data_IF_621831529510
#
_entry.id   IF_621831529510
#
_cell.length_a   1.000
_cell.length_b   1.000
_cell.length_c   1.000
_cell.angle_alpha   90.00
_cell.angle_beta   90.00
_cell.angle_gamma   90.00
#
_symmetry.space_group_name_H-M   'P 1'
#
loop_
_entity.id
_entity.type
_entity.pdbx_description
1 polymer ?
#
# COMPACT_ATOMS: atom_id res chain seq x y z
N UNK A 1 24.78 -11.59 1.21
CA UNK A 1 24.26 -10.14 0.88
C UNK A 1 22.76 -9.97 1.35
N UNK A 2 23.10 -8.83 2.02
CA UNK A 2 22.21 -8.46 2.78
C UNK A 2 21.16 -8.63 1.99
N UNK A 3 19.69 -9.16 2.53
CA UNK A 3 18.06 -9.28 1.71
C UNK A 3 17.77 -7.61 1.73
N UNK A 4 17.58 -6.94 0.83
CA UNK A 4 16.87 -5.15 1.02
C UNK A 4 15.35 -5.77 1.63
N UNK A 5 15.43 -5.58 2.42
CA UNK A 5 14.07 -5.13 3.68
C UNK A 5 13.73 -4.00 2.65
N UNK A 6 12.22 -4.49 2.13
CA UNK A 6 11.19 -3.69 1.41
C UNK A 6 10.67 -3.34 2.46
N UNK A 7 10.96 -2.00 2.66
CA UNK A 7 11.12 -1.10 3.59
C UNK A 7 9.40 -1.08 4.03
N UNK A 8 8.47 -1.43 4.32
CA UNK A 8 7.13 -1.69 4.53
C UNK A 8 7.09 -0.36 5.77
N UNK A 9 7.45 -0.11 6.66
CA UNK A 9 7.32 1.18 7.20
C UNK A 9 7.40 2.09 6.94
N UNK A 10 7.13 2.31 5.43
CA UNK A 10 6.97 3.95 4.81
C UNK A 10 5.27 3.62 4.30
N UNK A 11 4.36 2.30 4.50
CA UNK A 11 3.47 2.38 4.21
C UNK A 11 2.73 2.37 5.21
N UNK A 12 1.94 3.72 4.81
CA UNK A 12 0.45 3.65 5.73
C UNK A 12 -0.41 2.85 5.53
N UNK A 13 -0.67 1.77 6.21
CA UNK A 13 -2.07 0.45 6.21
C UNK A 13 -3.40 0.79 6.06
N UNK A 14 -3.30 1.91 6.97
CA UNK A 14 -4.96 2.42 6.65
C UNK A 14 -5.07 3.89 5.67
N UNK A 15 -4.32 3.76 4.73
CA UNK A 15 -4.52 4.48 4.02
C UNK A 15 -4.47 3.83 2.73
N UNK A 16 -3.42 2.64 2.65
CA UNK A 16 -3.13 1.75 1.88
C UNK A 16 -4.55 1.09 1.37
N UNK A 17 -5.18 0.58 2.64
CA UNK A 17 -6.39 0.00 2.23
C UNK A 17 -7.32 0.90 1.74
N UNK A 18 -7.73 1.93 2.35
CA UNK A 18 -8.96 2.76 1.38
C UNK A 18 -8.47 3.36 0.27
N UNK A 19 -7.34 3.44 -0.30
CA UNK A 19 -6.91 3.81 -1.52
C UNK A 19 -7.58 2.84 -2.85
N UNK A 20 -6.92 1.10 -1.86
CA UNK A 20 -7.34 -0.27 -2.83
C UNK A 20 -9.05 -0.15 -2.85
N UNK A 21 -9.28 0.36 -1.66
CA UNK A 21 -10.85 0.15 -1.70
C UNK A 21 -11.76 1.49 -2.70
N UNK A 22 -10.91 2.58 -2.92
CA UNK A 22 -11.80 3.48 -3.84
C UNK A 22 -11.58 2.95 -4.35
N UNK A 23 -10.42 2.52 -5.29
CA UNK A 23 -9.44 1.70 -6.73
C UNK A 23 -10.35 0.60 -7.32
N UNK A 24 -11.67 0.25 -6.20
CA UNK A 24 -12.54 -1.16 -6.89
C UNK A 24 -11.29 -2.32 -6.45
N UNK A 25 -10.18 -2.48 -6.38
CA UNK A 25 -9.30 -3.49 -6.43
C UNK A 25 -8.28 -3.20 -7.29
N UNK A 26 -8.00 -1.98 -8.01
CA UNK A 26 -7.04 -1.69 -9.23
C UNK A 26 -5.76 -1.00 -8.56
N UNK A 27 -4.30 -1.63 -8.62
CA UNK A 27 -3.62 -1.38 -7.62
C UNK A 27 -2.58 -0.31 -8.14
N UNK A 28 -2.89 0.14 -9.75
CA UNK A 28 -2.25 1.05 -10.46
C UNK A 28 -3.30 2.26 -9.92
N UNK A 29 -4.43 2.36 -9.64
CA UNK A 29 -5.35 3.90 -9.40
C UNK A 29 -5.27 3.86 -7.67
N UNK A 30 -5.02 2.53 -7.00
CA UNK A 30 -4.84 2.60 -5.59
C UNK A 30 -3.38 3.56 -5.28
N UNK A 31 -2.10 3.34 -5.86
CA UNK A 31 -1.24 4.04 -5.80
C UNK A 31 -1.50 5.92 -5.88
N UNK A 32 -2.41 5.77 -6.98
CA UNK A 32 -2.75 7.67 -7.41
C UNK A 32 -3.47 8.06 -5.98
N UNK A 33 -4.48 7.17 -5.44
CA UNK A 33 -5.47 7.81 -4.32
C UNK A 33 -4.45 7.55 -3.27
N UNK A 34 -3.86 6.67 -3.13
CA UNK A 34 -2.89 6.40 -1.61
C UNK A 34 -2.03 7.94 -1.77
N UNK A 35 -1.30 8.27 -3.09
CA UNK A 35 -0.70 9.69 -2.73
C UNK A 35 -1.36 10.90 -2.56
N UNK A 36 -2.35 11.26 -3.28
CA UNK A 36 -3.38 11.82 -3.04
C UNK A 36 -3.57 12.22 -1.73
N UNK A 37 -4.37 10.90 -1.06
CA UNK A 37 -4.95 11.11 0.40
C UNK A 37 -3.65 11.47 1.22
N UNK A 38 -2.27 11.32 1.03
CA UNK A 38 -1.78 11.32 1.87
C UNK A 38 -1.05 13.07 1.82
N UNK A 39 -1.24 13.39 0.25
CA UNK A 39 -0.88 14.70 0.54
C UNK A 39 -1.89 15.56 1.17
N UNK A 40 -3.07 15.26 0.87
CA UNK A 40 -4.22 16.04 1.48
C UNK A 40 -4.39 15.94 3.14
N UNK A 41 -3.74 14.61 3.85
CA UNK A 41 -3.58 14.67 5.22
C UNK A 41 -2.31 15.85 6.06
N UNK A 42 -0.77 15.33 5.16
CA UNK A 42 0.34 16.20 5.59
C UNK A 42 0.70 16.86 4.80
N UNK A 43 -0.14 17.60 3.92
CA UNK A 43 0.13 19.13 2.93
C UNK A 43 1.87 18.50 2.62
N UNK A 44 2.56 17.13 2.62
CA UNK A 44 3.65 16.69 2.35
C UNK A 44 3.72 15.82 1.05
N UNK A 45 4.50 15.77 -0.16
CA UNK A 45 4.68 15.02 -1.21
C UNK A 45 5.31 14.00 -0.78
N UNK A 46 5.00 12.61 -0.54
CA UNK A 46 6.31 11.59 0.17
C UNK A 46 6.95 10.97 -0.48
N UNK A 47 8.12 11.31 0.14
CA UNK A 47 9.37 10.78 -0.81
C UNK A 47 10.07 9.48 -0.29
N UNK A 48 9.63 8.72 -1.23
CA UNK A 48 10.42 7.22 -0.91
C UNK A 48 9.79 5.93 -0.45
N UNK A 49 8.12 6.54 -0.62
CA UNK A 49 7.08 5.37 -1.22
C UNK A 49 6.98 5.07 -2.12
N UNK A 50 7.66 4.24 -2.98
CA UNK A 50 7.62 3.78 -4.79
C UNK A 50 6.05 2.94 -4.55
N UNK A 51 5.54 2.66 -5.74
CA UNK A 51 4.51 1.63 -6.34
C UNK A 51 4.59 0.59 -5.97
N UNK A 52 5.97 0.26 -5.98
CA UNK A 52 6.36 -1.35 -5.58
C UNK A 52 6.04 -1.50 -4.29
N UNK A 53 6.65 -0.27 -3.42
CA UNK A 53 6.46 -1.06 -2.02
C UNK A 53 4.96 -0.79 -1.25
N UNK A 54 3.94 -0.23 -2.08
CA UNK A 54 3.22 -0.21 -1.81
C UNK A 54 2.22 -1.56 -2.15
N UNK A 55 2.41 -2.37 -3.80
CA UNK A 55 1.68 -3.19 -4.08
C UNK A 55 2.84 -4.24 -3.74
N UNK A 56 3.64 -4.58 -2.58
CA UNK A 56 4.24 -5.59 -1.67
C UNK A 56 3.46 -5.75 -0.65
N UNK A 57 3.03 -4.65 -0.22
CA UNK A 57 2.25 -4.82 1.11
C UNK A 57 1.11 -5.10 0.64
N UNK A 58 0.45 -5.03 -0.76
CA UNK A 58 -1.29 -5.30 -1.15
C UNK A 58 -0.96 -7.06 -1.12
N UNK A 59 0.40 -7.66 -1.42
CA UNK A 59 0.77 -8.94 -2.18
C UNK A 59 0.44 -9.50 -0.72
N UNK A 60 1.83 -9.36 0.36
CA UNK A 60 1.51 -9.72 1.31
C UNK A 60 0.34 -9.84 2.26
N UNK A 61 -0.71 -8.85 2.14
CA UNK A 61 -1.86 -8.65 2.64
C UNK A 61 -3.04 -9.90 1.66
N UNK A 62 -2.58 -9.97 0.74
CA UNK A 62 -3.68 -10.50 -0.02
C UNK A 62 -3.31 -12.01 0.30
N UNK A 63 -2.17 -12.37 0.60
CA UNK A 63 -1.33 -13.83 1.09
C UNK A 63 -2.03 -14.26 2.14
N UNK A 64 -2.61 -13.34 3.25
CA UNK A 64 -3.01 -13.47 4.63
C UNK A 64 -4.28 -13.57 4.73
N UNK A 65 -5.41 -12.51 3.62
CA UNK A 65 -6.50 -13.04 3.53
C UNK A 65 -6.84 -13.97 2.79
N UNK A 66 -6.33 -14.77 1.84
CA UNK A 66 -6.38 -16.18 1.63
C UNK A 66 -6.04 -17.44 2.40
N UNK A 67 -5.47 -16.99 3.10
CA UNK A 67 -5.94 -17.67 4.35
C UNK A 67 -6.56 -17.85 5.47
N UNK A 68 -8.05 -16.74 5.52
CA UNK A 68 -9.14 -16.49 6.18
C UNK A 68 -10.10 -17.39 5.56
N UNK A 69 -10.47 -17.69 4.32
CA UNK A 69 -11.46 -18.15 3.66
C UNK A 69 -11.67 -19.35 3.74
N UNK A 70 -10.81 -19.76 4.89
CA UNK A 70 -10.75 -21.35 4.50
C UNK A 70 -10.91 -21.81 6.13
N UNK A 71 -11.26 -21.36 6.51
CA UNK A 71 -12.08 -21.80 8.64
C UNK A 71 -13.55 -21.77 8.69
#
# INVERSE_FOLDING_TARGET
MPRRRKNLSRVIPEIADEALRLAEGNRDEAFRYYLDIVYQLTGEIITGCEDKDLQAYYDLRSDTNAEQEHA
#
